data_IF_740547678248
#
_entry.id   IF_740547678248
#
_cell.length_a   1.000
_cell.length_b   1.000
_cell.length_c   1.000
_cell.angle_alpha   90.00
_cell.angle_beta   90.00
_cell.angle_gamma   90.00
#
_symmetry.space_group_name_H-M   'P 1'
#
loop_
_entity.id
_entity.type
_entity.pdbx_description
1 polymer ?
#
# COMPACT_ATOMS: atom_id res chain seq x y z
N UNK A 1 40.09 -34.72 14.21
CA UNK A 1 38.79 -34.85 13.09
C UNK A 1 38.06 -34.26 13.16
N UNK A 2 38.26 -33.35 12.14
CA UNK A 2 37.41 -31.54 12.24
C UNK A 2 35.87 -32.62 11.64
N UNK A 3 34.81 -31.49 12.16
CA UNK A 3 33.86 -31.60 11.15
C UNK A 3 32.84 -30.74 12.00
N UNK A 4 32.95 -29.22 12.14
CA UNK A 4 31.63 -28.56 11.93
C UNK A 4 30.21 -28.47 13.18
N UNK A 5 30.71 -28.14 13.86
CA UNK A 5 29.57 -27.47 14.57
C UNK A 5 28.69 -26.20 14.05
N UNK A 6 27.30 -26.56 13.38
CA UNK A 6 26.94 -25.77 12.12
C UNK A 6 25.85 -24.75 13.18
N UNK A 7 26.81 -23.66 12.67
CA UNK A 7 26.68 -22.03 12.95
C UNK A 7 24.89 -22.02 12.83
N UNK A 8 24.15 -22.64 13.89
CA UNK A 8 22.29 -21.79 13.06
C UNK A 8 22.51 -20.68 13.57
N UNK A 9 22.78 -19.78 12.81
CA UNK A 9 22.34 -18.26 12.74
C UNK A 9 20.80 -18.24 13.02
N UNK A 10 20.74 -17.75 14.65
CA UNK A 10 19.47 -17.54 14.72
C UNK A 10 19.39 -15.82 13.96
N UNK A 11 18.34 -16.20 12.90
CA UNK A 11 17.77 -14.64 12.45
C UNK A 11 16.68 -14.43 13.69
N UNK A 12 17.57 -13.55 14.34
CA UNK A 12 16.93 -12.59 15.35
C UNK A 12 16.13 -11.85 14.37
N UNK A 13 14.82 -12.54 13.83
CA UNK A 13 13.68 -11.66 13.53
C UNK A 13 13.09 -11.44 14.53
N UNK A 14 13.49 -10.32 15.17
CA UNK A 14 12.45 -9.30 16.24
C UNK A 14 11.68 -7.95 14.85
N UNK A 15 10.57 -9.12 14.85
CA UNK A 15 9.59 -8.30 14.65
C UNK A 15 9.87 -7.16 15.56
N UNK A 16 10.01 -5.92 14.68
CA UNK A 16 10.14 -4.72 15.56
C UNK A 16 8.42 -4.39 15.71
N UNK A 17 7.49 -4.92 16.84
CA UNK A 17 6.74 -4.21 17.29
C UNK A 17 6.75 -2.60 18.12
N UNK A 18 6.81 -2.02 16.68
CA UNK A 18 6.36 -0.47 16.82
C UNK A 18 5.37 -0.33 16.88
N UNK A 19 4.66 0.10 17.53
CA UNK A 19 3.26 0.65 17.72
C UNK A 19 2.62 1.54 16.64
N UNK A 20 1.29 1.12 15.91
CA UNK A 20 0.94 1.05 14.62
C UNK A 20 1.11 2.98 14.78
N UNK A 21 1.08 3.57 13.33
CA UNK A 21 1.63 4.76 13.38
C UNK A 21 0.08 5.18 12.62
N UNK A 22 -0.75 5.98 12.44
CA UNK A 22 -1.76 6.83 12.03
C UNK A 22 -0.97 8.01 11.08
N UNK A 23 -0.99 8.06 10.28
CA UNK A 23 -0.11 9.16 9.27
C UNK A 23 -0.73 10.29 8.42
N UNK A 24 -1.73 9.34 7.80
CA UNK A 24 -3.01 10.14 6.90
C UNK A 24 -3.30 11.47 7.55
N UNK A 25 -3.66 12.06 6.85
CA UNK A 25 -4.63 13.48 7.72
C UNK A 25 -5.42 13.43 6.80
N UNK A 26 -6.99 13.15 6.79
CA UNK A 26 -7.79 13.09 6.23
C UNK A 26 -8.12 14.74 6.00
N UNK A 27 -7.69 15.69 6.66
CA UNK A 27 -8.17 17.31 6.30
C UNK A 27 -7.61 17.73 5.36
N UNK A 28 -6.21 17.17 4.77
CA UNK A 28 -5.17 17.45 3.96
C UNK A 28 -5.52 16.37 2.61
N UNK A 29 -6.03 15.37 2.60
CA UNK A 29 -6.27 14.51 1.23
C UNK A 29 -7.25 15.06 0.97
N UNK A 30 -7.21 14.97 -0.66
CA UNK A 30 -8.62 15.30 -1.70
C UNK A 30 -8.34 14.10 -2.59
N UNK A 31 -9.82 14.40 -3.10
CA UNK A 31 -10.34 12.57 -4.21
C UNK A 31 -9.23 13.20 -5.30
N UNK A 32 -8.69 11.66 -5.67
CA UNK A 32 -7.81 11.28 -6.43
C UNK A 32 -6.22 11.43 -6.05
N UNK A 33 -5.55 11.39 -4.69
CA UNK A 33 -4.50 11.50 -4.19
C UNK A 33 -4.36 10.16 -4.29
N UNK A 34 -2.90 9.20 -4.81
CA UNK A 34 -2.94 8.21 -4.48
C UNK A 34 -1.78 8.19 -3.04
N UNK A 35 -2.03 6.79 -2.42
CA UNK A 35 -1.73 6.73 -1.45
C UNK A 35 -0.59 5.64 -1.86
N UNK A 36 1.08 5.67 -1.66
CA UNK A 36 1.81 4.46 -1.73
C UNK A 36 2.17 3.92 -0.06
N UNK A 37 2.20 2.70 0.04
CA UNK A 37 2.29 1.72 0.87
C UNK A 37 3.14 0.58 0.65
N UNK A 38 4.10 0.50 1.74
CA UNK A 38 5.15 -1.17 1.77
C UNK A 38 4.56 -1.04 3.23
N UNK A 39 4.92 -2.95 3.52
CA UNK A 39 4.59 -3.56 4.89
C UNK A 39 6.30 -4.42 4.78
N UNK A 40 6.07 -5.21 5.98
CA UNK A 40 7.04 -5.95 6.14
C UNK A 40 6.75 -7.40 5.53
N UNK A 41 5.59 -7.72 5.95
CA UNK A 41 5.09 -9.14 4.72
C UNK A 41 5.67 -9.17 3.92
N UNK A 42 6.42 -10.71 3.47
CA UNK A 42 7.23 -11.32 2.24
C UNK A 42 6.62 -11.04 0.85
N UNK A 43 5.54 -10.63 0.76
CA UNK A 43 4.82 -10.06 -0.38
C UNK A 43 5.46 -9.23 -0.39
N UNK A 44 5.14 -7.98 0.34
CA UNK A 44 5.22 -6.58 -0.05
C UNK A 44 7.03 -6.44 -0.44
N UNK A 45 7.98 -7.22 0.38
CA UNK A 45 9.17 -7.23 0.26
C UNK A 45 9.75 -7.78 -1.38
N UNK A 46 9.07 -8.98 -1.71
CA UNK A 46 8.91 -9.19 -2.93
C UNK A 46 8.71 -8.50 -4.01
N UNK A 47 7.49 -7.53 -4.11
CA UNK A 47 7.48 -6.71 -4.60
C UNK A 47 8.13 -5.53 -5.12
N UNK A 48 8.64 -5.17 -3.78
CA UNK A 48 9.41 -4.17 -3.70
C UNK A 48 11.42 -4.33 -4.46
N UNK A 49 11.98 -5.34 -4.12
CA UNK A 49 12.67 -6.34 -4.89
C UNK A 49 12.78 -6.10 -6.10
N UNK A 50 11.38 -6.75 -6.94
CA UNK A 50 11.59 -6.57 -8.47
C UNK A 50 11.35 -5.68 -9.39
N UNK A 51 10.47 -4.74 -8.18
CA UNK A 51 10.36 -3.54 -8.79
C UNK A 51 10.95 -2.25 -8.89
N UNK A 52 12.30 -2.57 -8.20
CA UNK A 52 13.70 -1.68 -7.55
C UNK A 52 12.71 -0.47 -6.58
N UNK A 53 11.33 -0.47 -6.31
CA UNK A 53 10.34 0.79 -5.29
C UNK A 53 10.68 0.64 -4.21
N UNK A 54 10.46 1.80 -3.34
CA UNK A 54 9.99 1.17 -1.58
C UNK A 54 8.68 1.04 -1.16
N UNK A 55 7.75 1.49 -2.68
CA UNK A 55 6.17 0.96 -2.24
C UNK A 55 5.98 -0.33 -2.83
N UNK A 56 5.38 -1.09 -2.20
CA UNK A 56 4.34 -2.11 -3.00
C UNK A 56 2.94 -1.94 -3.28
N UNK A 57 2.07 -1.40 -2.43
CA UNK A 57 0.72 -1.26 -2.21
C UNK A 57 0.37 -0.12 -3.04
N UNK A 58 -0.79 0.14 -3.66
CA UNK A 58 -1.61 1.59 -4.20
C UNK A 58 -2.84 1.39 -3.85
N UNK A 59 -3.34 2.70 -3.33
CA UNK A 59 -4.53 3.27 -3.50
C UNK A 59 -4.88 4.39 -3.46
N UNK A 60 -6.35 4.51 -4.24
CA UNK A 60 -6.78 5.88 -4.54
C UNK A 60 -7.86 6.76 -3.27
N UNK A 61 -7.42 7.38 -3.09
CA UNK A 61 -8.68 8.61 -2.72
C UNK A 61 -9.67 8.91 -3.47
N UNK A 62 -11.16 8.43 -2.78
CA UNK A 62 -12.42 8.24 -2.95
C UNK A 62 -13.45 9.45 -2.49
N UNK A 63 -12.98 9.60 -1.65
CA UNK A 63 -14.12 10.45 -0.35
C UNK A 63 -12.97 10.98 0.76
N UNK A 64 -13.38 11.38 2.16
CA UNK A 64 -12.93 12.03 3.40
C UNK A 64 -11.97 10.88 4.00
N UNK A 65 -12.62 9.41 3.92
CA UNK A 65 -11.77 8.40 4.48
C UNK A 65 -12.17 7.24 3.97
N UNK A 66 -12.31 7.29 2.47
CA UNK A 66 -12.62 5.93 1.85
C UNK A 66 -11.56 6.02 0.86
N UNK A 67 -11.15 4.93 0.33
CA UNK A 67 -9.91 4.59 -0.18
C UNK A 67 -10.62 3.20 -1.52
N UNK A 68 -9.86 3.17 -2.21
CA UNK A 68 -10.19 1.76 -3.34
C UNK A 68 -8.76 1.27 -3.45
N UNK A 69 -8.66 0.09 -3.24
CA UNK A 69 -7.45 -1.00 -3.64
C UNK A 69 -7.71 -1.75 -4.33
N UNK A 70 -6.58 -3.01 -5.11
CA UNK A 70 -6.95 -3.99 -5.62
C UNK A 70 -6.46 -5.21 -4.50
N UNK A 71 -6.62 -5.79 -4.14
CA UNK A 71 -5.61 -6.87 -3.31
C UNK A 71 -5.37 -8.10 -3.46
N UNK A 72 -5.27 -8.85 -3.46
CA UNK A 72 -4.42 -10.37 -4.35
C UNK A 72 -5.72 -11.51 -4.03
N UNK A 73 -6.59 -11.47 -2.61
CA UNK A 73 -7.58 -12.81 -2.48
C UNK A 73 -8.80 -11.98 -2.88
N UNK A 74 -9.16 -10.71 -2.94
CA UNK A 74 -10.04 -10.25 -2.75
C UNK A 74 -10.90 -9.16 -3.94
N UNK A 75 -9.88 -9.05 -4.73
CA UNK A 75 -10.02 -8.26 -6.06
C UNK A 75 -10.37 -6.66 -5.40
N UNK A 76 -11.11 -5.51 -5.77
CA UNK A 76 -11.13 -4.38 -6.03
C UNK A 76 -12.48 -4.39 -4.84
N UNK A 77 -11.88 -3.57 -3.50
CA UNK A 77 -12.31 -3.41 -2.44
C UNK A 77 -12.30 -1.93 -1.93
N UNK A 78 -12.86 -1.37 -1.15
CA UNK A 78 -13.13 -0.13 -0.37
C UNK A 78 -12.76 -0.44 1.00
N UNK A 79 -11.46 0.63 1.81
CA UNK A 79 -10.59 0.70 2.45
C UNK A 79 -10.59 2.23 3.42
N UNK A 80 -11.06 2.12 4.79
CA UNK A 80 -10.56 3.43 5.30
C UNK A 80 -9.07 2.80 6.11
N UNK A 81 -8.14 3.15 5.48
CA UNK A 81 -6.88 3.20 6.05
C UNK A 81 -6.56 4.11 7.59
N UNK A 82 -7.06 4.24 8.24
CA UNK A 82 -7.55 5.07 9.37
C UNK A 82 -7.38 4.18 10.14
N UNK A 83 -8.17 2.46 9.83
CA UNK A 83 -8.10 1.50 10.56
C UNK A 83 -7.68 0.71 10.26
N UNK A 84 -6.23 0.62 9.53
CA UNK A 84 -5.52 0.06 9.64
C UNK A 84 -3.76 0.66 10.17
N UNK A 85 -3.23 0.72 10.97
CA UNK A 85 -2.06 1.28 11.11
C UNK A 85 -1.04 0.72 10.37
N UNK A 86 0.13 1.73 10.95
CA UNK A 86 1.18 0.85 9.79
C UNK A 86 2.50 0.81 10.47
N UNK A 87 3.23 0.11 10.31
CA UNK A 87 4.41 -0.54 10.64
C UNK A 87 5.32 0.90 11.30
N UNK A 88 5.10 2.02 10.05
CA UNK A 88 6.52 2.72 9.96
C UNK A 88 5.83 3.88 9.34
N UNK A 89 6.22 5.50 9.79
CA UNK A 89 5.51 6.21 9.14
C UNK A 89 6.37 6.73 8.04
N UNK A 90 7.85 6.24 6.79
CA UNK A 90 8.44 6.73 5.96
C UNK A 90 8.07 5.43 4.72
N UNK A 91 7.00 4.85 5.18
CA UNK A 91 6.45 3.77 4.80
C UNK A 91 5.21 4.24 3.74
N UNK A 92 4.56 5.19 4.03
CA UNK A 92 3.37 5.72 3.47
C UNK A 92 3.32 7.53 2.84
N UNK A 93 3.16 7.04 1.63
CA UNK A 93 3.07 8.25 1.07
C UNK A 93 2.19 8.96 0.35
N UNK A 94 1.93 10.38 0.29
CA UNK A 94 0.41 10.74 -0.21
C UNK A 94 1.50 11.39 -1.96
N UNK A 95 0.47 10.93 -2.89
CA UNK A 95 0.80 11.74 -4.50
C UNK A 95 -0.48 12.05 -5.02
N UNK A 96 0.04 13.45 -5.35
CA UNK A 96 -1.40 14.19 -6.04
C UNK A 96 -0.55 14.51 -7.41
N UNK A 97 -1.41 14.37 -8.69
CA UNK A 97 -1.46 14.25 -9.79
C UNK A 97 -1.06 16.21 -9.68
N UNK A 98 -0.05 16.69 -10.62
CA UNK A 98 0.03 18.34 -10.77
C UNK A 98 0.43 18.64 -12.15
N UNK A 99 -0.37 17.77 -13.30
CA UNK A 99 -1.05 18.47 -14.21
C UNK A 99 -2.50 19.23 -14.39
N UNK A 100 -2.24 19.78 -15.62
CA UNK A 100 -3.72 20.74 -16.03
C UNK A 100 -4.94 19.89 -16.04
N UNK A 101 -5.39 20.54 -15.65
CA UNK A 101 -7.03 19.92 -15.53
C UNK A 101 -7.27 18.73 -14.08
N UNK A 102 -6.46 19.44 -13.10
CA UNK A 102 -6.16 18.30 -11.87
C UNK A 102 -7.70 17.92 -11.55
N UNK A 103 -8.56 18.30 -11.50
CA UNK A 103 -9.79 18.25 -10.87
C UNK A 103 -10.52 17.76 -11.56
N UNK A 104 -10.55 17.79 -12.61
CA UNK A 104 -11.48 16.95 -13.69
C UNK A 104 -10.84 15.08 -14.00
N UNK A 105 -9.64 15.41 -14.03
CA UNK A 105 -8.73 14.25 -14.12
C UNK A 105 -8.83 12.90 -12.85
N UNK A 106 -8.89 14.09 -11.35
CA UNK A 106 -8.80 13.47 -10.62
C UNK A 106 -10.47 12.88 -9.89
N UNK A 107 -11.24 12.93 -10.42
CA UNK A 107 -12.73 13.17 -10.27
C UNK A 107 -13.10 11.68 -10.99
N UNK A 108 -11.97 12.30 -12.56
CA UNK A 108 -12.90 10.59 -13.80
C UNK A 108 -12.27 9.62 -13.18
N UNK A 109 -10.95 9.96 -12.48
CA UNK A 109 -9.87 8.30 -11.61
C UNK A 109 -11.18 7.72 -10.18
N UNK A 110 -11.44 8.86 -9.63
CA UNK A 110 -12.38 8.10 -8.44
C UNK A 110 -13.74 7.50 -9.22
N UNK A 111 -14.23 8.09 -9.96
CA UNK A 111 -15.43 7.50 -10.61
C UNK A 111 -15.46 5.94 -11.51
N UNK A 112 -14.21 6.18 -12.16
CA UNK A 112 -13.89 4.70 -12.77
C UNK A 112 -13.62 3.93 -11.83
N UNK A 113 -12.39 4.27 -10.99
CA UNK A 113 -12.33 3.20 -9.94
C UNK A 113 -13.45 2.91 -8.58
N UNK A 114 -14.36 3.60 -8.65
CA UNK A 114 -15.98 3.28 -7.84
C UNK A 114 -16.40 2.43 -8.60
N UNK A 115 -16.45 2.45 -10.43
CA UNK A 115 -17.23 1.25 -10.91
C UNK A 115 -16.58 -0.01 -10.92
N UNK A 116 -15.38 0.04 -10.42
CA UNK A 116 -14.43 -1.66 -10.53
C UNK A 116 -14.64 -2.22 -9.02
N UNK A 117 -14.97 -1.57 -8.13
CA UNK A 117 -15.44 -2.20 -6.67
C UNK A 117 -16.60 -3.60 -6.62
N UNK A 118 -15.73 -4.58 -5.97
CA UNK A 118 -15.95 -5.95 -6.65
C UNK A 118 -15.99 -6.65 -7.88
N UNK A 119 -15.15 -6.02 -8.72
CA UNK A 119 -14.13 -7.16 -9.44
C UNK A 119 -13.34 -7.83 -9.11
N UNK A 120 -13.20 -8.61 -9.73
CA UNK A 120 -12.01 -9.85 -9.61
C UNK A 120 -10.55 -8.92 -10.02
N UNK A 121 -9.59 -9.65 -9.27
CA UNK A 121 -8.36 -9.20 -9.74
C UNK A 121 -8.05 -9.73 -11.13
N UNK A 122 -7.70 -9.27 -12.15
CA UNK A 122 -6.53 -10.00 -13.43
C UNK A 122 -5.59 -10.42 -12.97
N UNK A 123 -5.44 -12.21 -12.76
CA UNK A 123 -4.06 -13.19 -12.38
C UNK A 123 -3.03 -12.47 -12.65
N UNK A 124 -2.78 -11.92 -13.76
CA UNK A 124 -2.02 -11.99 -14.65
C UNK A 124 -0.45 -10.30 -14.57
N UNK A 125 -0.69 -10.02 -13.40
CA UNK A 125 0.53 -8.97 -12.91
C UNK A 125 0.64 -9.26 -12.22
N UNK A 126 2.47 -9.54 -12.36
CA UNK A 126 3.24 -9.59 -11.94
C UNK A 126 3.45 -9.37 -10.13
#
# INVERSE_FOLDING_TARGET
MEAEKGIFMEVDEKIHEQEPCFVIDTGITKIGDIILTSEYALGSKSIRAVTLGDYSHAMINVGISSYIHAVKDKGVEVANPQRKGYDRADRVVVLRYQGDNQVEVATRAAEFVRGQVGMERVQNFV
#
